data_IF_871220771158
#
_entry.id   IF_871220771158
#
_cell.length_a   1.000
_cell.length_b   1.000
_cell.length_c   1.000
_cell.angle_alpha   90.00
_cell.angle_beta   90.00
_cell.angle_gamma   90.00
#
_symmetry.space_group_name_H-M   'P 1'
#
loop_
_entity.id
_entity.type
_entity.pdbx_description
1 polymer ?
#
# COMPACT_ATOMS: atom_id res chain seq x y z
N UNK A 1 8.37 -9.52 29.43
CA UNK A 1 8.34 -8.61 28.33
C UNK A 1 7.08 -7.25 28.80
N UNK A 2 7.12 -6.55 29.31
CA UNK A 2 5.91 -5.35 29.51
C UNK A 2 5.65 -5.37 27.50
N UNK A 3 4.11 -4.28 27.87
CA UNK A 3 3.64 -3.91 26.37
C UNK A 3 4.23 -2.66 25.88
N UNK A 4 4.67 -2.92 24.70
CA UNK A 4 5.19 -1.72 24.03
C UNK A 4 4.53 -1.59 22.57
N UNK A 5 4.60 -0.11 22.56
CA UNK A 5 3.46 0.31 21.78
C UNK A 5 4.58 1.28 20.40
N UNK A 6 4.22 1.14 19.43
CA UNK A 6 4.66 2.41 18.59
C UNK A 6 3.48 2.97 17.36
N UNK A 7 3.61 3.88 16.66
CA UNK A 7 3.14 4.32 15.42
C UNK A 7 4.34 3.84 14.60
N UNK A 8 3.01 3.39 13.27
CA UNK A 8 3.41 2.54 11.88
C UNK A 8 2.69 3.58 10.78
N UNK A 9 3.88 4.25 10.29
CA UNK A 9 3.20 4.68 8.77
C UNK A 9 4.01 3.97 7.69
N UNK A 10 3.26 4.17 6.40
CA UNK A 10 3.78 3.88 5.16
C UNK A 10 3.82 4.72 4.04
N UNK A 11 5.03 5.10 3.11
CA UNK A 11 4.86 6.07 1.87
C UNK A 11 4.24 7.26 2.04
N UNK A 12 4.98 7.84 2.61
CA UNK A 12 4.95 9.19 3.25
C UNK A 12 5.12 9.76 1.67
N UNK A 13 6.06 9.29 0.56
CA UNK A 13 6.12 9.58 -0.61
C UNK A 13 6.38 11.50 -0.37
N UNK A 14 7.22 11.93 0.59
CA UNK A 14 7.48 12.80 0.83
C UNK A 14 8.05 13.85 -0.32
N UNK A 15 7.70 14.83 -1.21
CA UNK A 15 7.74 16.12 -2.31
C UNK A 15 8.03 17.63 -1.86
N UNK A 16 9.00 17.86 -2.31
CA UNK A 16 9.62 19.03 -1.44
C UNK A 16 8.53 20.04 -3.12
N UNK A 17 8.14 21.04 -2.09
CA UNK A 17 7.04 22.08 -3.21
C UNK A 17 8.22 22.88 -3.77
N UNK A 18 9.17 23.43 -3.32
CA UNK A 18 10.14 23.80 -4.20
C UNK A 18 10.52 23.33 -5.78
N UNK A 19 10.64 22.23 -6.05
CA UNK A 19 10.84 21.38 -7.35
C UNK A 19 9.37 21.93 -7.81
N UNK A 20 8.49 22.31 -7.71
CA UNK A 20 7.01 22.61 -8.78
C UNK A 20 6.00 21.48 -8.80
N UNK A 21 5.04 22.01 -8.92
CA UNK A 21 4.02 21.12 -9.63
C UNK A 21 2.92 21.80 -10.21
N UNK A 22 3.26 22.34 -11.00
CA UNK A 22 2.55 23.56 -12.37
C UNK A 22 2.85 23.16 -13.48
N UNK A 23 2.26 23.25 -14.48
CA UNK A 23 1.69 23.33 -15.87
C UNK A 23 1.41 22.19 -16.47
N UNK A 24 0.92 22.10 -18.14
CA UNK A 24 0.36 21.34 -19.02
C UNK A 24 0.65 19.62 -18.31
N UNK A 25 1.92 19.23 -18.41
CA UNK A 25 2.29 17.93 -17.99
C UNK A 25 2.12 17.61 -16.54
N UNK A 26 2.30 18.28 -15.73
CA UNK A 26 1.57 18.29 -14.26
C UNK A 26 0.34 17.96 -14.44
N UNK A 27 -0.77 18.58 -15.00
CA UNK A 27 -2.06 18.17 -14.84
C UNK A 27 -2.17 16.76 -15.78
N UNK A 28 -1.19 16.84 -16.66
CA UNK A 28 -1.49 15.72 -17.86
C UNK A 28 -1.15 14.02 -16.70
N UNK A 29 -0.34 14.34 -15.84
CA UNK A 29 0.32 13.26 -14.75
C UNK A 29 -0.70 13.05 -13.65
N UNK A 30 -1.18 14.31 -13.31
CA UNK A 30 -2.59 13.88 -11.93
C UNK A 30 -3.72 13.13 -12.09
N UNK A 31 -3.76 13.10 -14.16
CA UNK A 31 -4.53 12.93 -14.37
C UNK A 31 -5.16 11.10 -14.04
N UNK A 32 -4.17 10.66 -13.42
CA UNK A 32 -3.70 9.17 -13.47
C UNK A 32 -3.35 8.60 -12.19
N UNK A 33 -2.93 9.49 -11.50
CA UNK A 33 -2.40 8.88 -9.70
C UNK A 33 -3.36 9.08 -8.44
N UNK A 34 -3.09 7.63 -8.25
CA UNK A 34 -3.61 7.44 -6.94
C UNK A 34 -3.50 8.40 -5.69
N UNK A 35 -2.47 8.86 -5.70
CA UNK A 35 -2.03 9.63 -4.76
C UNK A 35 -1.56 11.27 -4.70
N UNK A 36 -1.46 11.59 -3.84
CA UNK A 36 -1.27 13.50 -3.91
C UNK A 36 0.31 13.86 -4.27
N UNK A 37 0.70 15.08 -4.98
CA UNK A 37 1.97 15.17 -5.36
C UNK A 37 2.04 16.66 -4.78
N UNK A 38 1.43 17.43 -5.17
CA UNK A 38 1.68 18.65 -4.53
C UNK A 38 1.21 19.04 -2.86
N UNK A 39 0.46 18.43 -2.65
CA UNK A 39 -0.36 18.34 -1.36
C UNK A 39 1.03 17.77 -0.49
N UNK A 40 1.59 16.80 -0.90
CA UNK A 40 2.58 16.20 -0.28
C UNK A 40 3.60 16.96 1.52
N UNK A 41 3.89 17.62 1.16
CA UNK A 41 4.72 18.91 2.05
C UNK A 41 3.55 19.31 3.23
N UNK A 42 3.02 19.59 2.88
CA UNK A 42 1.58 19.91 3.56
C UNK A 42 1.11 18.61 4.19
N UNK A 43 1.01 17.55 3.73
CA UNK A 43 0.21 16.27 4.50
C UNK A 43 1.28 15.63 5.25
N UNK A 44 2.54 16.08 5.04
CA UNK A 44 3.78 15.31 6.22
C UNK A 44 3.79 16.30 7.07
N UNK A 45 3.67 17.47 6.52
CA UNK A 45 4.09 18.61 8.07
C UNK A 45 3.26 17.86 9.33
N UNK A 46 1.64 18.00 8.27
CA UNK A 46 0.13 18.23 9.44
C UNK A 46 0.39 16.39 10.26
N UNK A 47 0.71 15.69 9.77
CA UNK A 47 1.44 14.30 10.12
C UNK A 47 2.04 14.14 11.03
N UNK A 48 3.37 14.75 10.37
CA UNK A 48 4.49 14.69 11.48
C UNK A 48 4.49 15.30 12.81
N UNK A 49 3.82 16.55 12.89
CA UNK A 49 3.59 17.62 13.70
C UNK A 49 2.51 17.32 15.43
N UNK A 50 1.47 16.18 14.43
CA UNK A 50 0.39 15.43 15.08
C UNK A 50 1.53 14.24 15.78
N UNK A 51 2.49 13.47 15.55
CA UNK A 51 2.87 12.49 15.88
C UNK A 51 3.92 13.34 16.84
N UNK A 52 4.45 14.30 16.61
CA UNK A 52 5.05 14.64 17.75
C UNK A 52 4.41 15.46 19.07
N UNK A 53 3.50 15.14 19.04
CA UNK A 53 2.70 15.72 19.78
C UNK A 53 1.68 14.53 20.32
N UNK A 54 1.58 13.58 19.71
CA UNK A 54 1.18 12.08 20.54
C UNK A 54 1.98 11.30 20.85
N UNK A 55 0.84 11.28 22.52
CA UNK A 55 1.83 10.18 23.63
C UNK A 55 1.25 8.82 23.92
N UNK A 56 0.85 8.33 22.99
CA UNK A 56 0.76 7.11 23.11
C UNK A 56 1.90 5.79 22.85
N UNK A 57 2.55 6.72 22.26
CA UNK A 57 4.23 5.69 21.75
C UNK A 57 5.14 6.52 21.69
N UNK A 58 6.05 6.32 22.16
CA UNK A 58 7.32 7.20 21.86
C UNK A 58 8.38 6.37 20.38
N UNK A 59 7.67 5.70 19.90
CA UNK A 59 8.10 5.38 18.00
C UNK A 59 7.80 5.17 17.37
N UNK A 60 8.53 5.80 16.38
CA UNK A 60 7.81 5.63 14.69
C UNK A 60 8.53 4.10 13.85
N UNK A 61 7.39 3.75 13.28
CA UNK A 61 8.13 3.05 12.33
C UNK A 61 7.62 3.31 11.09
N UNK A 62 8.58 3.74 9.88
CA UNK A 62 8.57 4.10 8.72
C UNK A 62 8.43 2.61 7.38
N UNK A 63 7.79 2.30 6.42
CA UNK A 63 7.95 1.09 5.97
C UNK A 63 8.16 1.51 4.58
N UNK A 64 9.03 2.49 4.42
CA UNK A 64 9.30 2.04 2.85
C UNK A 64 9.16 3.50 2.54
N UNK A 65 9.39 3.99 0.86
CA UNK A 65 8.55 5.03 0.04
C UNK A 65 8.84 6.39 0.96
N UNK A 66 9.70 7.00 1.41
CA UNK A 66 9.84 8.06 1.99
C UNK A 66 9.75 9.13 1.01
N UNK A 67 10.22 9.44 -0.35
CA UNK A 67 10.23 10.14 -0.65
C UNK A 67 9.08 10.02 -2.33
N UNK A 68 9.08 11.11 -3.20
CA UNK A 68 8.26 10.77 -4.27
C UNK A 68 8.95 9.83 -5.14
N UNK A 69 9.88 10.23 -5.72
CA UNK A 69 11.20 9.82 -6.69
C UNK A 69 12.68 10.05 -6.28
N UNK A 70 13.10 10.03 -5.31
CA UNK A 70 14.49 10.05 -4.88
C UNK A 70 15.41 11.38 -5.10
N UNK A 71 14.14 12.44 -5.00
CA UNK A 71 14.61 13.71 -5.45
C UNK A 71 15.56 14.30 -4.06
N UNK A 72 16.54 14.98 -4.19
CA UNK A 72 17.93 14.98 -3.43
C UNK A 72 17.12 15.82 -2.38
N UNK A 73 16.36 16.78 -2.63
CA UNK A 73 16.04 17.94 -2.22
C UNK A 73 14.69 17.52 -1.37
N UNK A 74 13.96 16.61 -1.55
CA UNK A 74 12.88 16.00 -1.20
C UNK A 74 13.78 15.23 0.49
N UNK A 75 14.69 14.00 0.21
CA UNK A 75 15.55 13.68 0.82
C UNK A 75 15.58 14.74 1.89
N UNK A 76 16.21 16.26 1.76
CA UNK A 76 16.99 16.65 2.37
C UNK A 76 15.57 17.26 4.21
N UNK A 77 14.62 17.70 3.11
CA UNK A 77 13.37 17.70 3.51
C UNK A 77 12.50 17.01 4.50
N UNK A 78 12.66 16.17 3.81
CA UNK A 78 12.03 14.58 4.60
C UNK A 78 12.66 14.38 5.75
N UNK A 79 14.15 14.38 6.01
CA UNK A 79 14.86 14.47 7.28
C UNK A 79 14.88 15.49 8.02
N UNK A 80 14.66 16.28 8.01
CA UNK A 80 14.15 17.52 8.59
C UNK A 80 13.30 16.99 9.70
N UNK A 81 11.85 16.57 8.70
CA UNK A 81 10.97 15.97 9.77
C UNK A 81 11.29 15.49 11.02
N UNK A 82 11.65 14.20 9.68
CA UNK A 82 12.79 13.14 11.14
C UNK A 82 13.51 13.83 12.15
N UNK A 83 14.34 14.37 12.29
CA UNK A 83 15.00 15.18 13.02
C UNK A 83 14.04 15.89 14.39
N UNK A 84 13.40 16.85 13.54
CA UNK A 84 12.51 17.49 14.50
C UNK A 84 11.81 16.24 15.21
N UNK A 85 10.83 15.75 14.63
CA UNK A 85 10.65 14.50 15.68
C UNK A 85 11.15 13.63 16.55
N UNK A 86 12.65 13.42 16.55
CA UNK A 86 13.58 12.89 17.18
C UNK A 86 13.80 14.17 18.64
N UNK A 87 14.06 15.35 17.95
CA UNK A 87 13.90 15.95 18.78
C UNK A 87 13.26 16.56 19.94
N UNK A 88 11.72 16.25 19.98
CA UNK A 88 10.44 15.76 20.32
C UNK A 88 10.67 14.55 21.92
N UNK A 89 11.91 14.04 21.40
CA UNK A 89 11.71 12.91 22.13
C UNK A 89 11.60 11.34 21.42
N UNK A 90 11.26 11.48 20.09
CA UNK A 90 10.42 10.51 19.95
C UNK A 90 11.79 9.16 18.70
N UNK A 91 11.96 8.07 18.82
CA UNK A 91 12.73 6.98 18.56
C UNK A 91 12.00 7.01 17.03
N UNK A 92 13.08 6.46 15.98
CA UNK A 92 12.91 6.79 14.48
C UNK A 92 13.16 5.48 13.99
N UNK A 93 12.51 4.30 13.42
CA UNK A 93 13.25 3.26 12.63
C UNK A 93 12.34 3.23 11.09
N UNK A 94 13.30 3.50 10.65
CA UNK A 94 12.83 3.56 8.54
C UNK A 94 13.61 2.06 8.24
N UNK A 95 12.72 1.92 7.30
CA UNK A 95 13.44 0.81 6.13
C UNK A 95 13.42 2.61 4.57
N UNK A 96 14.33 2.37 3.46
CA UNK A 96 13.94 2.66 2.33
C UNK A 96 13.14 1.86 1.34
N UNK A 97 12.76 2.33 0.15
CA UNK A 97 12.02 1.31 -0.95
C UNK A 97 12.73 2.03 -1.96
N UNK A 98 11.63 1.52 -3.45
CA UNK A 98 12.60 2.03 -4.66
C UNK A 98 12.48 3.52 -5.08
N UNK A 99 10.98 4.08 -4.75
CA UNK A 99 11.14 5.66 -4.86
C UNK A 99 12.13 6.38 -3.87
N UNK A 100 12.98 5.69 -3.21
CA UNK A 100 13.85 6.57 -2.69
C UNK A 100 15.27 6.55 -3.23
N UNK A 101 15.56 6.43 -4.32
CA UNK A 101 16.44 6.37 -5.15
C UNK A 101 16.45 6.06 -6.45
N UNK A 102 15.58 6.56 -7.38
CA UNK A 102 15.27 6.59 -8.77
C UNK A 102 16.76 6.90 -9.49
N UNK A 103 17.45 6.46 -10.36
CA UNK A 103 18.17 7.06 -11.31
C UNK A 103 17.89 8.29 -12.04
N UNK A 104 16.45 8.29 -12.44
CA UNK A 104 15.76 9.34 -13.16
C UNK A 104 15.03 10.21 -12.19
N UNK A 105 14.61 10.91 -11.03
CA UNK A 105 13.65 11.30 -10.68
C UNK A 105 12.69 12.19 -11.80
N UNK A 106 12.11 13.04 -11.52
CA UNK A 106 11.05 14.38 -12.05
C UNK A 106 10.15 14.89 -11.44
N UNK A 107 10.51 16.25 -11.50
CA UNK A 107 9.75 17.26 -11.12
C UNK A 107 8.92 17.92 -12.10
N UNK A 108 7.88 18.85 -12.31
CA UNK A 108 6.79 19.76 -12.75
C UNK A 108 6.77 21.18 -12.90
N UNK A 109 7.81 21.83 -13.85
CA UNK A 109 8.25 23.12 -13.67
C UNK A 109 6.80 23.87 -14.90
N UNK A 110 6.28 25.33 -15.19
CA UNK A 110 5.47 25.90 -16.26
C UNK A 110 5.93 25.58 -17.49
N UNK A 111 7.32 24.96 -17.74
CA UNK A 111 8.35 24.59 -19.13
C UNK A 111 7.52 23.24 -19.60
N UNK A 112 6.93 21.95 -18.61
CA UNK A 112 6.77 20.75 -18.82
C UNK A 112 7.90 20.41 -17.74
N UNK A 113 7.99 18.94 -17.50
CA UNK A 113 8.93 18.09 -17.19
C UNK A 113 10.08 18.03 -16.94
N UNK A 114 10.61 17.73 -15.96
CA UNK A 114 12.36 17.77 -15.54
C UNK A 114 13.24 17.21 -14.97
N UNK A 115 13.98 16.85 -14.68
CA UNK A 115 14.60 16.03 -14.05
C UNK A 115 15.53 16.96 -12.99
N UNK A 116 15.08 16.34 -11.47
CA UNK A 116 15.94 17.05 -10.51
C UNK A 116 17.26 16.42 -10.16
N UNK A 117 18.36 16.72 -8.90
CA UNK A 117 19.29 16.22 -8.95
C UNK A 117 19.01 14.88 -8.18
N UNK A 118 19.22 13.90 -8.26
CA UNK A 118 18.78 12.08 -7.78
C UNK A 118 19.41 11.83 -6.45
N UNK A 119 19.05 11.19 -5.47
CA UNK A 119 19.88 10.33 -4.65
C UNK A 119 20.53 9.30 -4.91
N UNK A 120 21.38 9.13 -4.75
CA UNK A 120 22.36 7.18 -4.87
C UNK A 120 21.61 6.59 -3.95
N UNK A 121 21.81 5.11 -4.15
CA UNK A 121 21.21 4.23 -3.14
C UNK A 121 22.17 3.83 -2.60
N UNK A 122 23.40 4.12 -2.52
CA UNK A 122 24.74 4.49 -1.70
C UNK A 122 24.77 5.57 -0.74
N UNK A 123 24.03 6.73 -0.73
CA UNK A 123 23.97 7.66 -0.26
C UNK A 123 22.73 7.61 0.89
N UNK A 124 22.00 6.54 0.77
CA UNK A 124 20.78 6.47 1.82
C UNK A 124 21.32 6.47 3.03
N UNK A 125 22.45 5.08 2.98
CA UNK A 125 23.12 4.61 4.08
C UNK A 125 23.67 5.82 5.36
N UNK A 126 24.12 6.80 4.60
CA UNK A 126 24.79 7.85 5.37
C UNK A 126 23.51 9.07 5.48
N UNK A 127 22.47 9.12 4.79
CA UNK A 127 21.94 10.04 4.79
C UNK A 127 20.69 9.68 6.51
N UNK A 128 20.16 8.41 6.09
CA UNK A 128 19.72 7.60 6.92
C UNK A 128 20.33 7.18 7.96
N UNK A 129 21.06 7.00 8.42
CA UNK A 129 22.04 6.45 9.65
C UNK A 129 21.17 6.69 10.97
N UNK A 130 21.02 8.08 11.25
CA UNK A 130 20.01 8.47 12.27
C UNK A 130 18.74 7.48 13.01
N UNK A 131 17.97 7.08 12.09
CA UNK A 131 16.80 6.90 12.14
C UNK A 131 16.78 5.24 12.08
N UNK A 132 17.41 4.35 12.86
CA UNK A 132 17.54 3.17 12.83
C UNK A 132 19.00 2.25 13.04
N UNK A 133 19.75 2.61 11.64
CA UNK A 133 21.12 2.28 12.04
C UNK A 133 22.11 2.48 13.13
N UNK A 134 22.21 3.97 13.73
CA UNK A 134 22.76 3.79 14.78
C UNK A 134 22.26 3.23 15.83
N UNK A 135 21.39 2.84 15.78
CA UNK A 135 20.79 2.06 17.02
C UNK A 135 20.67 0.55 16.73
N UNK A 136 21.10 -0.07 15.80
CA UNK A 136 21.43 -1.17 14.97
C UNK A 136 22.44 -2.29 16.07
N UNK A 137 21.26 -3.62 16.42
CA UNK A 137 22.75 -4.20 16.88
C UNK A 137 23.05 -5.59 16.36
N UNK A 138 22.50 -5.45 14.50
CA UNK A 138 23.51 -6.33 13.57
C UNK A 138 22.70 -5.31 12.10
N UNK A 139 23.25 -5.38 11.66
CA UNK A 139 23.79 -4.35 10.11
C UNK A 139 24.17 -5.17 9.13
N UNK A 140 23.22 -5.29 7.80
CA UNK A 140 23.61 -6.06 6.72
C UNK A 140 23.47 -5.21 5.74
N UNK A 141 24.78 -4.20 5.35
CA UNK A 141 24.86 -2.85 4.97
C UNK A 141 24.64 -3.00 3.24
N UNK A 142 24.70 -3.87 3.06
CA UNK A 142 24.95 -4.51 1.21
C UNK A 142 23.46 -4.28 0.82
N UNK A 143 22.62 -4.90 1.96
CA UNK A 143 21.05 -5.06 1.71
C UNK A 143 19.97 -4.06 2.36
N UNK A 144 20.74 -3.15 2.85
CA UNK A 144 20.53 -1.85 3.72
C UNK A 144 19.10 -2.51 4.83
N UNK A 145 19.68 -3.75 5.21
CA UNK A 145 18.62 -4.23 6.27
C UNK A 145 19.43 -4.19 7.43
N UNK A 146 18.62 -3.97 8.52
CA UNK A 146 19.35 -4.26 10.19
C UNK A 146 18.37 -4.66 10.90
N UNK A 147 18.80 -4.88 12.33
CA UNK A 147 18.09 -5.31 13.33
C UNK A 147 18.00 -4.38 14.73
N UNK A 148 17.08 -4.00 15.05
CA UNK A 148 16.45 -3.38 16.49
C UNK A 148 16.31 -3.91 17.70
N UNK A 149 16.83 -3.27 18.68
CA UNK A 149 16.33 -3.69 20.13
C UNK A 149 15.22 -2.72 20.21
N UNK A 150 13.59 -2.78 19.95
CA UNK A 150 12.89 -1.44 20.39
C UNK A 150 12.52 -1.76 21.66
N UNK A 151 12.52 -2.68 22.75
CA UNK A 151 12.20 -2.85 24.22
C UNK A 151 12.58 -4.13 24.54
N UNK A 152 12.28 -4.37 25.71
CA UNK A 152 13.02 -5.88 26.29
C UNK A 152 12.16 -6.71 26.01
N UNK A 153 12.30 -7.69 25.26
CA UNK A 153 11.79 -9.15 24.61
C UNK A 153 11.53 -8.69 23.09
N UNK A 154 11.31 -7.04 22.60
CA UNK A 154 11.23 -7.08 21.18
C UNK A 154 11.70 -6.68 20.35
N UNK A 155 12.27 -7.34 19.51
CA UNK A 155 13.34 -7.19 18.18
C UNK A 155 12.28 -6.78 17.04
N UNK A 156 12.74 -5.62 16.21
CA UNK A 156 12.50 -5.52 14.96
C UNK A 156 13.68 -6.08 13.57
N UNK A 157 13.11 -6.72 12.91
CA UNK A 157 13.85 -7.30 12.02
C UNK A 157 13.56 -6.13 10.75
N UNK A 158 14.16 -5.30 10.42
CA UNK A 158 13.83 -4.04 9.33
C UNK A 158 14.59 -4.76 8.03
N UNK A 159 13.28 -4.65 7.12
CA UNK A 159 13.93 -5.52 6.03
C UNK A 159 14.00 -4.59 4.62
N UNK A 160 14.72 -4.39 4.00
CA UNK A 160 14.94 -3.75 2.11
C UNK A 160 15.60 -5.11 1.14
N UNK A 161 14.90 -4.46 0.13
CA UNK A 161 15.04 -5.54 -1.46
C UNK A 161 15.34 -4.45 -1.92
N UNK A 162 15.59 -3.62 -2.06
CA UNK A 162 15.69 -2.25 -3.13
C UNK A 162 17.27 -2.26 -3.50
N UNK A 163 18.03 -3.03 -3.31
CA UNK A 163 19.67 -3.29 -3.58
C UNK A 163 20.07 -3.29 -4.55
N UNK A 164 21.51 -2.44 -4.75
CA UNK A 164 22.07 -2.34 -6.00
C UNK A 164 22.19 -4.11 -6.93
N UNK A 165 21.95 -4.91 -5.93
CA UNK A 165 23.13 -6.04 -6.32
C UNK A 165 21.75 -6.93 -7.34
N UNK A 166 20.66 -6.55 -7.72
CA UNK A 166 19.44 -6.79 -8.61
C UNK A 166 18.32 -6.52 -7.90
N UNK A 167 17.54 -5.20 -8.22
CA UNK A 167 16.40 -3.97 -9.02
C UNK A 167 15.48 -5.71 -9.03
N UNK A 168 15.25 -5.93 -8.00
CA UNK A 168 14.32 -7.44 -8.37
C UNK A 168 13.34 -7.51 -6.82
N UNK A 169 12.87 -6.65 -5.95
CA UNK A 169 12.52 -6.80 -4.75
C UNK A 169 12.50 -8.20 -4.27
N UNK A 170 13.72 -8.76 -4.68
CA UNK A 170 14.01 -10.11 -4.28
C UNK A 170 14.95 -9.86 -2.94
N UNK A 171 14.93 -11.02 -1.99
CA UNK A 171 16.66 -11.40 -0.98
C UNK A 171 16.83 -12.61 -2.11
N UNK A 172 18.49 -11.92 -1.76
CA UNK A 172 19.29 -13.34 -2.50
C UNK A 172 19.38 -14.37 -1.47
N UNK A 173 20.45 -15.14 -1.38
CA UNK A 173 20.83 -16.70 -0.46
C UNK A 173 21.94 -15.35 0.67
N UNK A 174 22.74 -14.69 0.20
CA UNK A 174 23.45 -13.96 1.56
C UNK A 174 22.36 -13.26 2.35
N UNK A 175 21.27 -12.43 1.79
CA UNK A 175 20.55 -12.04 2.59
C UNK A 175 19.34 -12.81 3.63
N UNK A 176 19.35 -13.84 2.79
CA UNK A 176 17.97 -15.38 3.32
C UNK A 176 19.02 -15.63 4.43
N UNK A 177 20.38 -15.83 4.24
CA UNK A 177 21.68 -16.49 5.38
C UNK A 177 21.77 -15.84 7.00
N UNK A 178 21.66 -13.95 6.36
CA UNK A 178 21.71 -13.49 7.38
C UNK A 178 20.82 -13.60 8.25
N UNK A 179 19.53 -13.14 7.44
CA UNK A 179 17.76 -13.14 8.49
C UNK A 179 18.17 -13.96 9.12
N UNK A 180 18.56 -15.35 9.07
CA UNK A 180 18.32 -17.43 9.53
C UNK A 180 19.11 -17.09 10.59
N UNK A 181 20.39 -15.67 10.60
CA UNK A 181 21.44 -15.43 11.39
C UNK A 181 20.12 -15.10 12.88
N UNK A 182 19.98 -13.85 11.96
CA UNK A 182 19.35 -13.01 12.82
C UNK A 182 18.51 -13.69 13.70
N UNK A 183 17.30 -14.05 13.03
CA UNK A 183 15.92 -14.78 14.15
C UNK A 183 16.30 -15.90 15.14
N UNK A 184 17.38 -16.73 14.37
CA UNK A 184 18.45 -17.85 15.11
C UNK A 184 18.66 -17.10 16.95
N UNK A 185 19.14 -16.35 16.68
CA UNK A 185 19.90 -15.44 17.57
C UNK A 185 18.73 -14.30 18.68
N UNK A 186 17.39 -13.78 17.86
CA UNK A 186 16.45 -13.73 18.65
C UNK A 186 16.12 -14.78 19.92
N UNK A 187 16.06 -15.69 19.04
CA UNK A 187 15.62 -16.80 19.67
C UNK A 187 15.86 -16.91 20.99
N UNK A 188 17.55 -17.88 20.19
CA UNK A 188 18.05 -17.76 21.77
C UNK A 188 18.33 -16.54 22.84
N UNK A 189 18.09 -15.42 22.83
CA UNK A 189 18.01 -14.46 23.41
C UNK A 189 16.36 -14.19 24.15
N UNK A 190 15.84 -15.32 23.64
CA UNK A 190 14.53 -15.16 24.48
C UNK A 190 13.61 -13.63 24.08
N UNK A 191 13.36 -13.12 22.28
CA UNK A 191 12.56 -12.16 22.12
C UNK A 191 11.83 -12.56 20.93
N UNK A 192 10.93 -11.94 21.43
CA UNK A 192 9.84 -11.94 19.92
C UNK A 192 10.26 -11.46 18.86
N UNK A 193 10.47 -11.69 17.64
CA UNK A 193 10.83 -11.00 16.63
C UNK A 193 9.62 -10.58 15.40
N UNK A 194 9.76 -9.65 15.29
CA UNK A 194 8.68 -8.74 13.66
C UNK A 194 9.49 -8.28 12.89
N UNK A 195 8.88 -8.55 11.66
CA UNK A 195 9.33 -7.65 10.45
C UNK A 195 9.00 -6.15 9.74
N UNK A 196 9.55 -5.76 9.19
CA UNK A 196 9.00 -4.52 8.66
C UNK A 196 9.91 -4.35 7.35
N UNK A 197 8.88 -4.54 6.45
CA UNK A 197 9.59 -5.30 4.62
C UNK A 197 8.56 -4.38 3.88
N UNK A 198 9.27 -3.43 2.50
CA UNK A 198 8.17 -2.40 2.00
C UNK A 198 7.08 -3.41 1.39
N UNK A 199 7.66 -4.26 0.54
CA UNK A 199 6.64 -5.25 -0.16
C UNK A 199 5.64 -5.66 0.63
N UNK A 200 4.04 -6.20 -0.19
CA UNK A 200 3.83 -6.91 1.04
C UNK A 200 3.60 -8.59 0.77
N UNK A 201 4.02 -9.45 1.89
CA UNK A 201 4.18 -10.59 1.54
C UNK A 201 3.07 -11.76 1.00
N UNK A 202 2.04 -10.99 1.70
CA UNK A 202 0.68 -11.37 1.35
C UNK A 202 -0.11 -10.52 0.11
N UNK A 203 -0.90 -10.94 -0.88
CA UNK A 203 -1.79 -9.86 -1.38
C UNK A 203 -2.65 -9.17 -0.52
N UNK A 204 -2.71 -7.99 -0.58
CA UNK A 204 -3.53 -7.15 0.21
C UNK A 204 -4.81 -7.51 0.27
N UNK A 205 -5.15 -7.93 -1.07
CA UNK A 205 -6.66 -8.04 -1.70
C UNK A 205 -6.83 -9.41 -2.29
N UNK A 206 -7.20 -10.23 -2.32
CA UNK A 206 -7.45 -12.02 -3.04
C UNK A 206 -7.02 -11.52 -4.51
N UNK A 207 -7.62 -10.78 -5.17
CA UNK A 207 -7.69 -10.58 -6.53
C UNK A 207 -6.43 -9.82 -7.14
N UNK A 208 -5.89 -9.33 -5.98
CA UNK A 208 -4.24 -9.05 -5.94
C UNK A 208 -3.14 -10.14 -6.63
N UNK A 209 -3.43 -11.23 -5.88
CA UNK A 209 -3.02 -12.69 -5.97
C UNK A 209 -2.83 -12.70 -7.23
N UNK A 210 -3.30 -12.50 -8.26
CA UNK A 210 -3.05 -12.71 -9.28
C UNK A 210 -2.63 -11.69 -10.40
N UNK A 211 -2.29 -10.64 -10.12
CA UNK A 211 -1.39 -9.58 -10.29
C UNK A 211 0.08 -9.18 -9.99
N UNK A 212 0.68 -9.46 -11.11
CA UNK A 212 2.20 -9.36 -10.75
C UNK A 212 2.56 -7.81 -10.18
N UNK A 213 3.46 -7.92 -9.31
CA UNK A 213 4.08 -6.83 -8.68
C UNK A 213 3.40 -5.75 -7.83
N UNK A 214 2.12 -6.43 -7.13
CA UNK A 214 1.32 -5.98 -5.85
C UNK A 214 1.59 -7.20 -4.31
N UNK A 215 2.86 -7.37 -4.49
CA UNK A 215 3.54 -8.52 -3.30
C UNK A 215 5.38 -8.41 -3.97
N UNK A 216 5.91 -8.75 -3.11
CA UNK A 216 7.53 -9.11 -3.41
C UNK A 216 8.19 -10.08 -4.21
N UNK A 217 8.81 -10.17 -4.67
CA UNK A 217 8.92 -11.51 -5.65
C UNK A 217 9.31 -12.76 -4.71
N UNK A 218 8.90 -13.49 -5.34
CA UNK A 218 9.12 -15.41 -4.22
C UNK A 218 8.57 -14.97 -2.84
N UNK A 219 7.30 -13.72 -2.74
CA UNK A 219 6.75 -13.67 -1.65
C UNK A 219 6.56 -14.92 -1.06
N UNK A 220 6.11 -16.23 -1.69
CA UNK A 220 5.48 -17.38 -0.96
C UNK A 220 6.72 -18.14 -0.31
N UNK A 221 7.80 -18.23 -1.17
CA UNK A 221 8.66 -18.74 -0.57
C UNK A 221 9.80 -17.78 0.65
N UNK A 222 9.14 -16.20 1.12
CA UNK A 222 10.08 -15.19 1.53
C UNK A 222 8.88 -15.57 2.96
N UNK A 223 7.71 -15.83 2.65
CA UNK A 223 6.51 -15.63 3.81
C UNK A 223 6.78 -17.08 4.39
N UNK A 224 7.28 -18.58 3.99
CA UNK A 224 7.42 -19.55 4.71
C UNK A 224 8.20 -18.90 5.58
N UNK A 225 9.61 -19.05 4.91
CA UNK A 225 10.85 -18.76 5.40
C UNK A 225 11.03 -18.18 7.15
N UNK A 226 10.12 -16.83 6.79
CA UNK A 226 10.38 -16.11 8.02
C UNK A 226 8.96 -16.50 9.18
N UNK A 227 7.71 -16.80 8.65
CA UNK A 227 7.09 -17.91 9.43
C UNK A 227 7.55 -19.39 10.27
N UNK A 228 8.37 -19.89 9.44
CA UNK A 228 9.05 -21.11 9.72
C UNK A 228 10.41 -20.77 10.73
N UNK A 229 11.17 -19.55 10.63
CA UNK A 229 12.07 -18.62 11.36
C UNK A 229 11.43 -18.32 12.70
N UNK A 230 10.14 -18.52 13.16
CA UNK A 230 9.18 -17.79 13.99
C UNK A 230 8.91 -16.30 14.10
N UNK A 231 9.00 -15.58 12.75
CA UNK A 231 8.39 -14.24 12.43
C UNK A 231 7.06 -14.52 11.86
N UNK A 232 6.34 -14.32 13.15
CA UNK A 232 4.74 -14.52 12.78
C UNK A 232 3.77 -13.24 12.53
N UNK A 233 4.54 -11.69 12.57
CA UNK A 233 4.27 -10.64 11.80
C UNK A 233 5.24 -9.82 10.89
N UNK A 234 4.61 -9.03 10.10
CA UNK A 234 5.37 -8.53 8.86
C UNK A 234 4.32 -7.07 8.64
N UNK A 235 5.54 -5.74 9.26
CA UNK A 235 4.83 -4.91 8.51
C UNK A 235 5.08 -4.19 7.06
N UNK A 236 3.94 -3.98 6.37
CA UNK A 236 4.35 -3.55 4.55
C UNK A 236 3.59 -2.14 4.37
N UNK A 237 3.93 -1.98 3.25
CA UNK A 237 3.37 -0.47 2.62
C UNK A 237 2.82 -0.68 1.37
N UNK A 238 3.68 0.17 -0.02
CA UNK A 238 3.91 -0.08 -1.22
C UNK A 238 2.46 -0.22 -2.38
N UNK A 239 1.68 -0.78 -1.71
CA UNK A 239 0.48 -0.81 -2.65
C UNK A 239 -0.68 -0.26 -2.05
N UNK A 240 0.11 0.73 -1.26
CA UNK A 240 -1.22 2.02 -0.54
C UNK A 240 -2.50 1.55 0.20
N UNK A 241 -2.95 0.27 0.08
CA UNK A 241 -3.90 -0.51 0.23
C UNK A 241 -4.11 -0.28 1.93
N UNK A 242 -4.89 -0.65 2.44
CA UNK A 242 -4.88 -0.70 4.37
C UNK A 242 -5.91 -2.37 4.33
N UNK A 243 -4.64 -3.33 4.68
CA UNK A 243 -4.97 -4.51 4.76
C UNK A 243 -4.50 -5.32 6.05
N UNK A 244 -5.07 -6.23 6.62
CA UNK A 244 -4.22 -7.40 7.31
C UNK A 244 -4.87 -8.85 6.94
N UNK A 245 -3.55 -9.32 6.19
CA UNK A 245 -3.64 -10.85 5.93
C UNK A 245 -3.04 -11.81 6.78
N UNK A 246 -3.74 -13.10 7.26
CA UNK A 246 -2.94 -14.29 7.74
C UNK A 246 -3.00 -15.30 6.52
N UNK A 247 -1.53 -15.88 6.98
CA UNK A 247 -1.26 -16.79 6.61
C UNK A 247 -0.89 -18.06 7.21
N UNK A 248 -1.44 -19.24 6.87
CA UNK A 248 -1.35 -20.43 8.03
C UNK A 248 -0.86 -21.54 7.03
N UNK A 249 0.69 -21.99 7.43
CA UNK A 249 1.03 -22.76 6.92
C UNK A 249 1.27 -24.63 7.00
N UNK A 250 1.53 -25.45 6.28
CA UNK A 250 0.78 -26.66 6.25
C UNK A 250 1.26 -27.64 7.74
N UNK A 251 2.75 -27.32 8.27
CA UNK A 251 3.55 -27.65 9.97
C UNK A 251 2.14 -26.28 10.81
N UNK A 252 1.27 -25.32 10.37
CA UNK A 252 0.91 -25.13 11.54
C UNK A 252 1.01 -23.55 11.75
N UNK A 253 2.61 -23.15 11.83
CA UNK A 253 3.01 -21.80 11.34
C UNK A 253 2.11 -20.41 10.63
N UNK A 254 1.67 -19.40 11.32
CA UNK A 254 1.25 -18.78 11.02
C UNK A 254 1.92 -17.60 10.79
N UNK A 255 1.46 -16.53 10.10
CA UNK A 255 2.25 -15.50 9.58
C UNK A 255 1.10 -14.23 9.13
N UNK A 256 1.00 -13.32 9.74
CA UNK A 256 0.19 -11.94 9.39
C UNK A 256 0.84 -10.95 8.59
N UNK A 257 0.56 -10.63 7.37
CA UNK A 257 1.13 -9.48 7.03
C UNK A 257 -0.14 -8.06 7.14
N UNK A 258 0.44 -6.83 7.59
CA UNK A 258 -0.14 -6.35 7.80
C UNK A 258 0.52 -4.66 7.32
N UNK A 259 -0.35 -4.56 5.95
CA UNK A 259 -0.17 -3.49 4.95
C UNK A 259 -0.72 -2.54 5.23
N UNK A 260 0.23 -1.32 5.39
CA UNK A 260 -0.53 0.20 6.09
C UNK A 260 -0.94 0.79 4.45
N UNK A 261 -2.13 1.64 4.52
CA UNK A 261 -2.37 2.38 3.71
C UNK A 261 -1.41 3.79 3.51
N UNK A 262 -1.15 4.64 2.34
CA UNK A 262 -0.37 5.76 2.17
C UNK A 262 -0.81 6.64 3.28
N UNK A 263 -0.08 7.68 3.66
CA UNK A 263 -0.98 8.96 4.38
C UNK A 263 -1.28 10.00 3.34
N UNK A 264 -0.30 9.98 1.84
CA UNK A 264 -1.11 11.16 1.25
C UNK A 264 -1.72 10.48 -0.38
N UNK A 265 -2.50 9.14 0.46
CA UNK A 265 -3.78 8.85 -0.78
C UNK A 265 -4.68 8.38 0.04
N UNK A 266 -5.77 7.73 -0.33
CA UNK A 266 -6.93 7.22 0.36
C UNK A 266 -6.41 5.78 0.84
N UNK A 267 -6.96 5.29 1.98
CA UNK A 267 -7.85 5.88 2.89
C UNK A 267 -7.20 6.84 3.66
N UNK A 268 -5.89 6.96 3.78
CA UNK A 268 -4.80 8.21 4.56
C UNK A 268 -4.98 7.77 5.61
N UNK A 269 -4.03 7.05 6.45
CA UNK A 269 -4.24 6.50 8.20
C UNK A 269 -2.46 6.19 8.85
N UNK A 270 -2.70 5.97 10.12
CA UNK A 270 -1.39 5.90 11.00
C UNK A 270 -1.81 4.91 11.71
N UNK A 271 -0.98 3.54 12.32
CA UNK A 271 -1.76 2.49 13.17
C UNK A 271 -0.85 2.67 14.04
N UNK A 272 -1.48 2.74 15.24
CA UNK A 272 -0.84 2.54 16.47
C UNK A 272 -1.06 0.97 16.73
N UNK A 273 -0.10 0.54 16.99
CA UNK A 273 0.37 -0.83 17.18
C UNK A 273 0.77 -1.25 18.74
N UNK A 274 -0.12 -1.93 19.76
CA UNK A 274 0.26 -2.04 21.25
C UNK A 274 1.02 -4.10 20.83
N UNK A 275 2.16 -4.40 21.53
CA UNK A 275 2.67 -5.64 21.48
C UNK A 275 1.92 -6.13 22.72
N UNK A 276 1.40 -6.52 22.83
CA UNK A 276 1.26 -6.63 24.28
C UNK A 276 1.51 -7.90 24.75
N UNK A 277 2.00 -8.87 24.00
CA UNK A 277 2.57 -10.25 24.87
C UNK A 277 3.27 -10.69 23.44
N UNK A 278 3.75 -11.96 23.54
CA UNK A 278 4.92 -12.86 22.20
C UNK A 278 3.61 -13.06 21.57
N UNK A 279 2.33 -13.55 21.43
CA UNK A 279 1.40 -14.03 21.15
C UNK A 279 0.13 -13.40 20.66
N UNK A 280 0.01 -11.60 21.43
CA UNK A 280 -1.13 -10.89 21.12
C UNK A 280 -0.59 -9.57 20.95
N UNK A 281 -1.54 -9.03 19.98
CA UNK A 281 -0.78 -8.06 19.39
C UNK A 281 -1.90 -6.92 19.08
N UNK A 282 -2.19 -5.71 19.16
CA UNK A 282 -3.31 -5.04 18.92
C UNK A 282 -2.86 -4.28 18.03
N UNK A 283 -3.86 -3.58 17.08
CA UNK A 283 -3.65 -2.84 15.85
C UNK A 283 -4.87 -1.75 16.04
N UNK A 284 -4.91 -0.91 15.89
CA UNK A 284 -5.49 0.71 15.38
C UNK A 284 -5.37 1.14 14.44
N UNK A 285 -6.19 1.79 13.96
CA UNK A 285 -5.86 2.82 12.20
C UNK A 285 -6.40 4.35 13.05
N UNK A 286 -5.93 5.11 12.99
CA UNK A 286 -6.17 6.43 13.63
C UNK A 286 -6.22 7.41 12.08
N UNK A 287 -6.98 7.82 11.47
CA UNK A 287 -7.04 8.58 10.25
C UNK A 287 -6.11 9.99 10.75
N UNK A 288 -5.06 10.36 9.77
CA UNK A 288 -4.37 11.45 9.35
C UNK A 288 -5.15 12.66 10.03
N UNK A 289 -3.92 13.27 10.20
CA UNK A 289 -4.90 15.03 10.95
C UNK A 289 -5.03 15.56 9.65
N UNK A 290 -6.14 16.56 9.76
CA UNK A 290 -6.29 17.62 8.92
C UNK A 290 -4.96 18.68 8.52
N UNK A 291 -5.15 18.58 6.84
CA UNK A 291 -3.48 19.75 6.15
C UNK A 291 -4.38 20.26 5.73
N UNK A 292 -3.03 21.61 5.39
CA UNK A 292 -3.52 22.84 5.11
C UNK A 292 -3.43 23.10 3.53
N UNK A 293 -4.47 22.83 2.78
CA UNK A 293 -4.38 22.69 1.28
C UNK A 293 -5.94 23.08 1.00
N UNK A 294 -5.81 23.92 -0.43
CA UNK A 294 -6.98 24.37 -1.36
C UNK A 294 -8.06 23.50 -1.55
N UNK A 295 -9.08 22.55 -0.48
CA UNK A 295 -9.36 21.61 -0.74
C UNK A 295 -11.09 22.15 -1.85
N UNK A 296 -11.31 23.21 -1.95
CA UNK A 296 -12.28 23.75 -2.81
C UNK A 296 -13.39 23.45 -1.89
N UNK A 297 -13.57 24.00 -0.33
CA UNK A 297 -14.51 23.76 0.57
C UNK A 297 -14.90 21.90 0.83
N UNK A 298 -14.48 21.12 0.75
CA UNK A 298 -13.99 19.40 0.56
C UNK A 298 -13.69 19.37 2.25
N UNK A 299 -13.66 18.11 3.05
CA UNK A 299 -12.90 17.98 4.35
C UNK A 299 -11.47 16.84 3.43
N UNK A 300 -10.58 16.99 4.26
CA UNK A 300 -9.44 16.40 3.47
C UNK A 300 -9.43 14.86 3.25
N UNK A 301 -10.15 14.03 3.86
CA UNK A 301 -10.77 12.91 3.58
C UNK A 301 -11.57 12.73 2.43
N UNK A 302 -12.40 13.55 2.11
CA UNK A 302 -12.94 13.82 1.11
C UNK A 302 -12.24 13.98 -0.72
N UNK A 303 -11.24 14.94 -0.01
CA UNK A 303 -10.59 15.61 -0.98
C UNK A 303 -9.53 14.29 -1.38
N UNK A 304 -9.47 13.65 -0.50
CA UNK A 304 -8.13 12.27 -1.00
C UNK A 304 -8.99 11.01 -1.27
N UNK A 305 -10.32 10.92 -1.25
CA UNK A 305 -11.24 9.95 -1.68
C UNK A 305 -11.49 10.66 -3.14
N UNK A 306 -11.46 11.75 -3.32
CA UNK A 306 -12.37 12.33 -5.06
C UNK A 306 -10.90 12.08 -5.40
N UNK A 307 -9.75 12.33 -5.43
CA UNK A 307 -8.92 12.40 -6.30
C UNK A 307 -8.49 10.74 -6.77
N UNK A 308 -8.76 9.63 -5.72
CA UNK A 308 -8.54 8.35 -6.36
C UNK A 308 -9.88 8.16 -6.83
N UNK A 309 -11.20 8.42 -6.99
CA UNK A 309 -12.48 8.06 -7.53
C UNK A 309 -12.35 9.30 -9.18
N UNK A 310 -11.22 10.20 -9.11
CA UNK A 310 -11.06 11.18 -10.19
C UNK A 310 -9.97 10.41 -11.43
N UNK A 311 -9.05 8.99 -10.56
CA UNK A 311 -8.50 8.80 -11.36
C UNK A 311 -9.02 7.62 -12.29
N UNK A 312 -9.87 6.71 -11.42
CA UNK A 312 -10.61 5.68 -12.47
C UNK A 312 -11.90 6.38 -13.24
N UNK A 313 -12.43 7.53 -13.22
CA UNK A 313 -12.88 8.02 -13.64
C UNK A 313 -12.66 8.60 -15.15
N UNK A 314 -11.22 8.62 -15.05
CA UNK A 314 -10.31 9.53 -16.13
C UNK A 314 -10.27 8.16 -16.92
N UNK A 315 -9.36 6.93 -16.37
CA UNK A 315 -9.79 6.23 -17.19
C UNK A 315 -10.60 5.32 -17.40
N UNK A 316 -12.29 5.68 -17.06
CA UNK A 316 -13.00 5.12 -17.64
C UNK A 316 -13.73 5.85 -19.11
N UNK A 317 -13.09 7.76 -18.79
CA UNK A 317 -13.36 8.43 -20.07
C UNK A 317 -12.76 8.05 -21.30
N UNK A 318 -11.11 7.40 -20.82
CA UNK A 318 -10.11 7.19 -21.86
C UNK A 318 -10.63 6.25 -22.31
N UNK A 319 -11.25 4.93 -21.82
CA UNK A 319 -11.71 3.99 -22.45
C UNK A 319 -12.95 3.86 -23.36
N UNK A 320 -13.81 5.20 -23.08
CA UNK A 320 -14.78 5.66 -23.91
C UNK A 320 -14.27 6.87 -24.87
N UNK A 321 -13.13 7.01 -24.94
CA UNK A 321 -13.05 8.32 -25.82
C UNK A 321 -11.22 8.28 -26.74
N UNK A 322 -10.45 7.15 -26.28
CA UNK A 322 -9.22 6.85 -26.78
C UNK A 322 -8.89 5.40 -25.81
N UNK A 323 -9.25 4.63 -25.99
CA UNK A 323 -9.18 3.56 -25.24
C UNK A 323 -7.90 2.69 -25.56
N UNK A 324 -6.44 3.61 -26.78
CA UNK A 324 -5.05 3.08 -26.89
C UNK A 324 -4.43 2.95 -25.14
N UNK A 325 -4.32 4.41 -24.66
CA UNK A 325 -3.62 4.16 -23.44
C UNK A 325 -3.79 3.43 -22.04
N UNK A 326 -5.71 3.03 -21.86
CA UNK A 326 -5.83 2.24 -21.14
C UNK A 326 -5.52 0.65 -21.34
N UNK A 327 -5.44 0.36 -22.45
CA UNK A 327 -5.28 -0.92 -23.38
C UNK A 327 -4.36 -1.51 -23.32
N UNK A 328 -3.14 -0.72 -23.77
CA UNK A 328 -2.04 -0.66 -23.71
C UNK A 328 -1.35 -1.12 -22.31
N UNK A 329 -1.64 -0.36 -21.10
CA UNK A 329 -1.13 -0.80 -19.88
C UNK A 329 -1.91 -2.06 -19.77
N UNK A 330 -3.10 -2.65 -20.11
CA UNK A 330 -3.42 -3.87 -20.16
C UNK A 330 -2.71 -5.17 -20.87
N UNK A 331 -1.41 -4.43 -21.84
CA UNK A 331 -0.79 -5.31 -22.73
C UNK A 331 -1.93 -5.74 -24.14
N UNK A 332 -3.27 -5.28 -24.21
CA UNK A 332 -3.81 -5.02 -25.13
C UNK A 332 -3.96 -3.82 -26.05
N UNK A 333 -2.71 -2.82 -26.38
CA UNK A 333 -2.65 -1.87 -26.77
C UNK A 333 -2.43 -2.04 -28.52
N UNK A 334 -2.27 -2.74 -28.92
CA UNK A 334 -1.61 -3.67 -30.33
C UNK A 334 -2.82 -4.38 -31.12
N UNK A 335 -3.98 -4.27 -30.18
CA UNK A 335 -5.68 -5.19 -30.53
C UNK A 335 -6.45 -4.07 -31.11
N UNK A 336 -6.12 -3.12 -31.93
CA UNK A 336 -7.08 -1.87 -32.34
C UNK A 336 -8.23 -2.31 -32.45
N UNK A 337 -8.40 -3.50 -33.33
CA UNK A 337 -10.10 -3.89 -33.52
C UNK A 337 -10.93 -4.02 -32.54
N UNK A 338 -9.90 -3.86 -30.76
CA UNK A 338 -11.15 -4.30 -29.79
C UNK A 338 -11.62 -2.76 -29.42
N UNK A 339 -10.59 -1.68 -29.91
CA UNK A 339 -10.84 0.10 -29.78
C UNK A 339 -12.27 0.52 -29.97
N UNK A 340 -12.56 0.22 -30.88
CA UNK A 340 -14.42 1.10 -31.65
C UNK A 340 -15.47 0.33 -30.42
N UNK A 341 -15.40 -1.50 -30.12
CA UNK A 341 -15.93 -2.10 -29.24
C UNK A 341 -15.80 -1.64 -27.81
N UNK A 342 -14.61 -1.67 -27.45
CA UNK A 342 -14.42 -0.63 -26.07
C UNK A 342 -15.10 0.54 -26.12
N UNK A 343 -14.81 1.48 -26.73
CA UNK A 343 -15.45 3.21 -26.91
C UNK A 343 -16.90 2.83 -26.50
N UNK A 344 -17.28 1.81 -27.49
CA UNK A 344 -18.55 1.79 -27.59
C UNK A 344 -19.61 1.12 -26.50
N UNK A 345 -18.92 0.35 -25.42
CA UNK A 345 -19.21 -0.25 -24.52
C UNK A 345 -19.06 0.65 -23.26
N UNK A 346 -18.39 1.68 -23.31
CA UNK A 346 -17.73 2.44 -22.11
C UNK A 346 -18.83 3.69 -22.20
N UNK A 347 -19.25 4.10 -23.68
CA UNK A 347 -20.06 5.09 -23.85
C UNK A 347 -21.41 4.76 -23.65
N UNK A 348 -21.91 3.62 -23.39
CA UNK A 348 -23.17 3.03 -23.04
C UNK A 348 -23.08 3.38 -21.44
N UNK A 349 -22.06 2.53 -20.98
CA UNK A 349 -22.11 2.25 -19.05
C UNK A 349 -21.98 3.41 -18.72
N UNK A 350 -21.12 4.30 -19.64
CA UNK A 350 -20.87 5.56 -18.51
C UNK A 350 -22.44 7.01 -18.63
N UNK A 351 -23.19 6.36 -19.13
CA UNK A 351 -24.86 6.91 -18.94
C UNK A 351 -25.69 6.21 -18.23
N UNK A 352 -25.56 4.57 -17.61
CA UNK A 352 -26.75 4.14 -16.97
C UNK A 352 -26.22 4.38 -15.77
N UNK A 353 -27.82 4.01 -14.87
CA UNK A 353 -27.39 3.92 -13.11
C UNK A 353 -27.18 1.92 -13.51
N UNK A 354 -26.82 2.37 -11.75
CA UNK A 354 -27.34 0.82 -11.35
C UNK A 354 -28.33 -0.01 -11.80
N UNK A 355 -29.43 1.08 -11.51
CA UNK A 355 -30.47 0.30 -12.25
C UNK A 355 -30.80 -0.10 -13.51
N UNK A 356 -30.13 0.91 -14.10
CA UNK A 356 -30.19 0.67 -15.80
C UNK A 356 -29.29 -0.80 -15.75
N UNK A 357 -28.61 -0.77 -15.35
CA UNK A 357 -27.43 -1.66 -15.97
C UNK A 357 -28.43 -2.88 -15.19
N UNK A 358 -28.53 -3.21 -13.94
CA UNK A 358 -29.68 -4.48 -13.71
C UNK A 358 -30.40 -4.79 -14.29
N UNK A 359 -31.23 -3.87 -14.93
CA UNK A 359 -32.15 -4.13 -15.95
C UNK A 359 -31.41 -4.85 -16.99
N UNK A 360 -30.48 -4.46 -17.97
CA UNK A 360 -29.90 -4.72 -18.77
C UNK A 360 -29.35 -6.32 -18.56
N UNK A 361 -29.07 -6.79 -17.29
CA UNK A 361 -28.61 -7.83 -17.25
C UNK A 361 -29.62 -8.78 -16.63
N UNK A 362 -30.80 -8.74 -16.33
CA UNK A 362 -32.03 -8.99 -15.68
C UNK A 362 -31.61 -9.48 -14.28
N UNK A 363 -30.97 -8.83 -13.68
CA UNK A 363 -31.17 -8.86 -12.08
C UNK A 363 -31.54 -8.27 -11.28
N UNK A 364 -32.28 -8.58 -10.10
CA UNK A 364 -32.58 -7.46 -9.32
C UNK A 364 -31.75 -6.08 -8.63
N UNK A 365 -32.57 -5.03 -8.94
CA UNK A 365 -31.87 -3.83 -7.92
C UNK A 365 -32.37 -3.35 -7.04
N UNK A 366 -31.98 -3.26 -5.82
CA UNK A 366 -32.09 -2.91 -4.34
C UNK A 366 -32.41 -1.04 -4.63
N UNK A 367 -33.45 -0.59 -3.97
CA UNK A 367 -33.69 1.31 -4.14
C UNK A 367 -32.81 2.21 -4.05
N UNK A 368 -31.94 1.74 -2.96
CA UNK A 368 -31.11 2.53 -2.47
C UNK A 368 -29.82 2.67 -3.23
N UNK A 369 -29.76 1.89 -4.19
CA UNK A 369 -28.71 1.66 -5.39
C UNK A 369 -29.13 1.96 -6.67
N UNK A 370 -30.55 2.38 -7.22
CA UNK A 370 -31.08 2.29 -8.37
C UNK A 370 -30.56 3.54 -9.40
N UNK A 371 -30.11 4.70 -8.39
CA UNK A 371 -30.43 5.65 -8.90
C UNK A 371 -28.71 6.31 -9.10
N UNK A 372 -27.59 5.62 -8.44
CA UNK A 372 -26.43 6.20 -8.04
C UNK A 372 -26.03 5.27 -9.78
N UNK A 373 -25.15 6.47 -10.31
CA UNK A 373 -24.92 6.08 -11.79
C UNK A 373 -23.50 5.05 -11.40
N UNK A 374 -23.13 4.40 -12.43
CA UNK A 374 -22.60 2.82 -12.70
C UNK A 374 -20.80 3.46 -12.58
N UNK A 375 -20.77 4.40 -13.28
CA UNK A 375 -19.32 4.37 -12.77
C UNK A 375 -18.87 4.98 -11.34
N UNK A 376 -19.76 5.37 -11.12
CA UNK A 376 -19.57 5.94 -9.24
C UNK A 376 -19.54 4.52 -8.38
N UNK A 377 -20.77 3.24 -9.10
CA UNK A 377 -20.53 2.13 -8.37
C UNK A 377 -19.34 1.63 -8.64
N UNK A 378 -18.63 1.54 -9.74
CA UNK A 378 -17.50 0.83 -10.12
C UNK A 378 -16.26 1.35 -9.72
N UNK A 379 -16.12 2.63 -9.40
CA UNK A 379 -15.21 3.47 -8.38
C UNK A 379 -15.22 3.23 -6.96
N UNK A 380 -16.34 3.20 -6.27
CA UNK A 380 -16.24 2.99 -5.11
C UNK A 380 -16.00 1.32 -4.84
N UNK A 381 -16.55 0.41 -5.48
CA UNK A 381 -15.70 -0.60 -5.67
C UNK A 381 -14.53 -0.79 -5.74
N UNK A 382 -13.65 -0.16 -6.46
CA UNK A 382 -12.40 -0.14 -6.54
C UNK A 382 -11.68 0.03 -5.50
N UNK A 383 -12.25 1.60 -5.11
CA UNK A 383 -11.69 2.38 -3.63
C UNK A 383 -11.66 1.58 -2.87
N UNK A 384 -12.67 0.72 -2.27
CA UNK A 384 -13.28 0.01 -1.06
C UNK A 384 -12.48 -1.22 -1.03
N UNK A 385 -10.99 -1.93 -2.22
CA UNK A 385 -10.40 -2.95 -2.02
C UNK A 385 -8.94 -2.01 -1.57
N UNK A 386 -9.24 -0.48 -1.76
CA UNK A 386 -7.57 -0.01 -1.29
C UNK A 386 -8.05 0.68 0.24
N UNK A 387 -9.26 1.25 0.66
CA UNK A 387 -9.43 1.31 1.80
C UNK A 387 -9.38 0.03 2.98
N UNK A 388 -9.57 -0.53 2.77
CA UNK A 388 -9.98 -1.82 4.16
C UNK A 388 -11.33 -2.03 3.99
N UNK A 389 -11.73 -2.99 4.85
CA UNK A 389 -12.89 -3.32 5.19
C UNK A 389 -13.93 -3.51 4.63
N UNK A 390 -13.62 -3.89 3.53
CA UNK A 390 -15.00 -3.42 2.26
C UNK A 390 -16.04 -3.98 2.44
N UNK A 391 -17.08 -2.99 1.44
CA UNK A 391 -18.35 -2.74 1.97
C UNK A 391 -19.27 -3.52 1.26
N UNK A 392 -18.77 -4.29 -0.17
CA UNK A 392 -19.48 -5.09 -1.09
C UNK A 392 -19.81 -6.18 -0.53
N UNK A 393 -20.54 -6.71 0.50
CA UNK A 393 -20.50 -7.83 1.15
C UNK A 393 -21.97 -8.13 1.03
N UNK A 394 -22.60 -9.41 1.49
CA UNK A 394 -23.71 -10.10 1.25
C UNK A 394 -24.75 -9.32 1.88
N UNK A 395 -26.19 -8.85 1.71
CA UNK A 395 -26.77 -8.47 2.52
C UNK A 395 -26.39 -6.65 2.56
N UNK A 396 -25.66 -6.82 1.93
CA UNK A 396 -26.02 -4.87 1.57
C UNK A 396 -26.36 -4.21 -0.03
N UNK A 397 -27.09 -3.08 -0.09
CA UNK A 397 -27.80 -2.98 -1.44
C UNK A 397 -26.64 -3.47 -2.69
N UNK A 398 -25.10 -2.57 -2.58
CA UNK A 398 -24.33 -2.53 -3.13
C UNK A 398 -23.64 -4.09 -3.63
N UNK A 399 -23.75 -4.83 -1.92
CA UNK A 399 -22.55 -6.06 -2.18
C UNK A 399 -23.96 -7.43 -2.81
N UNK A 400 -25.62 -6.90 -2.30
CA UNK A 400 -26.15 -7.88 -3.82
C UNK A 400 -26.41 -7.97 -5.01
N UNK A 401 -26.01 -6.30 -5.36
CA UNK A 401 -26.07 -6.35 -7.55
C UNK A 401 -24.77 -6.48 -7.51
N UNK A 402 -23.62 -6.62 -7.22
CA UNK A 402 -21.96 -6.99 -6.92
C UNK A 402 -22.34 -8.53 -6.98
N UNK A 403 -22.67 -9.15 -6.43
CA UNK A 403 -23.11 -10.88 -5.92
C UNK A 403 -23.49 -11.42 -7.66
N UNK A 404 -25.02 -10.83 -7.85
CA UNK A 404 -25.63 -11.08 -8.75
C UNK A 404 -25.39 -10.83 -9.92
N UNK A 405 -23.89 -10.08 -9.99
CA UNK A 405 -23.56 -9.84 -11.58
C UNK A 405 -22.33 -10.61 -11.85
N UNK A 406 -21.84 -11.00 -10.66
CA UNK A 406 -20.80 -12.41 -10.42
C UNK A 406 -21.53 -13.50 -11.05
N UNK A 407 -22.58 -13.81 -10.45
CA UNK A 407 -23.39 -15.46 -10.67
C UNK A 407 -23.66 -15.27 -12.17
N UNK A 408 -23.89 -14.19 -12.86
CA UNK A 408 -24.27 -14.06 -14.34
C UNK A 408 -23.32 -13.71 -15.12
N UNK A 409 -22.11 -13.61 -14.69
CA UNK A 409 -20.44 -13.73 -15.44
C UNK A 409 -19.90 -15.38 -15.46
N UNK A 410 -20.29 -15.94 -14.34
CA UNK A 410 -19.99 -16.70 -13.42
C UNK A 410 -19.28 -18.06 -14.32
N UNK A 411 -19.95 -18.44 -15.97
CA UNK A 411 -19.80 -18.90 -16.53
C UNK A 411 -18.25 -18.97 -17.42
N UNK A 412 -18.01 -17.90 -17.69
CA UNK A 412 -17.36 -16.66 -18.64
C UNK A 412 -15.95 -17.09 -17.40
N UNK A 413 -16.20 -16.68 -16.34
CA UNK A 413 -14.77 -16.44 -14.95
C UNK A 413 -14.40 -18.13 -15.24
N UNK A 414 -15.38 -18.81 -15.24
CA UNK A 414 -14.21 -20.51 -14.86
C UNK A 414 -13.76 -20.70 -16.10
N UNK A 415 -13.97 -20.05 -17.05
CA UNK A 415 -13.15 -20.11 -18.63
C UNK A 415 -11.62 -19.59 -18.55
N UNK A 416 -11.50 -18.84 -17.84
CA UNK A 416 -10.57 -17.92 -17.61
C UNK A 416 -9.44 -18.39 -16.76
N UNK A 417 -8.23 -19.10 -16.91
CA UNK A 417 -7.33 -19.49 -16.09
C UNK A 417 -6.50 -18.64 -15.70
N UNK A 418 -6.17 -18.62 -13.83
CA UNK A 418 -5.67 -17.63 -13.26
C UNK A 418 -4.89 -18.18 -12.18
N UNK A 419 -4.07 -17.62 -11.85
CA UNK A 419 -2.48 -18.52 -11.00
C UNK A 419 -2.50 -17.44 -9.92
N UNK A 420 -2.72 -17.80 -8.81
CA UNK A 420 -2.67 -16.93 -7.49
C UNK A 420 -0.59 -17.14 -7.62
N UNK A 421 -0.29 -16.09 -6.55
CA UNK A 421 1.03 -15.82 -6.04
C UNK A 421 1.99 -17.22 -5.35
N UNK A 422 0.85 -17.74 -4.81
CA UNK A 422 1.78 -19.26 -4.62
C UNK A 422 2.11 -20.31 -5.63
N UNK A 423 1.12 -20.01 -7.00
CA UNK A 423 1.36 -21.18 -8.36
C UNK A 423 -0.14 -21.40 -7.98
N UNK A 424 -0.81 -21.44 -7.10
CA UNK A 424 -2.30 -22.48 -7.00
C UNK A 424 -2.99 -21.72 -8.25
N UNK A 425 -4.29 -22.79 -8.73
CA UNK A 425 -5.48 -22.36 -9.51
C UNK A 425 -6.43 -21.41 -9.03
N UNK A 426 -6.71 -20.50 -9.55
CA UNK A 426 -7.55 -19.55 -8.37
C UNK A 426 -8.78 -19.82 -9.97
N UNK A 427 -10.15 -19.76 -8.85
CA UNK A 427 -11.18 -19.57 -9.01
C UNK A 427 -11.88 -17.86 -9.27
N UNK A 428 -11.87 -17.20 -10.41
CA UNK A 428 -11.78 -15.62 -9.97
C UNK A 428 -13.30 -15.15 -10.30
N UNK A 429 -14.02 -16.15 -10.01
CA UNK A 429 -15.65 -15.73 -9.04
C UNK A 429 -15.15 -15.28 -7.37
N UNK A 430 -14.64 -16.32 -6.72
CA UNK A 430 -14.53 -16.44 -5.31
C UNK A 430 -13.17 -15.55 -4.93
N UNK A 431 -11.98 -14.98 -5.95
CA UNK A 431 -11.24 -14.10 -6.07
C UNK A 431 -11.65 -12.64 -5.85
N UNK A 432 -12.92 -12.59 -7.02
CA UNK A 432 -13.63 -11.18 -6.75
C UNK A 432 -14.65 -10.80 -6.13
N UNK A 433 -15.29 -11.81 -5.37
CA UNK A 433 -16.16 -12.22 -4.55
C UNK A 433 -15.45 -11.61 -3.25
N UNK A 434 -14.26 -12.33 -2.82
CA UNK A 434 -14.01 -11.82 -1.62
C UNK A 434 -12.49 -10.57 -1.57
N UNK A 435 -12.66 -10.19 -2.74
CA UNK A 435 -11.99 -8.70 -2.74
C UNK A 435 -12.68 -7.62 -2.48
N UNK A 436 -14.34 -7.98 -2.95
CA UNK A 436 -15.23 -6.96 -3.04
C UNK A 436 -15.93 -6.73 -1.62
N UNK A 437 -15.55 -7.76 -1.22
CA UNK A 437 -16.61 -7.91 0.62
C UNK A 437 -15.19 -8.42 2.00
N UNK A 438 -15.08 -7.44 2.86
CA UNK A 438 -13.92 -8.18 3.89
C UNK A 438 -14.83 -9.56 4.52
N UNK A 439 -14.09 -10.35 4.67
CA UNK A 439 -14.80 -11.69 5.18
C UNK A 439 -13.98 -12.42 6.41
N UNK A 440 -12.31 -11.69 6.52
CA UNK A 440 -11.48 -12.04 7.35
C UNK A 440 -11.47 -11.09 8.34
N UNK A 441 -9.95 -10.37 8.50
CA UNK A 441 -9.87 -9.97 9.99
C UNK A 441 -9.87 -8.08 9.66
N UNK A 442 -10.56 -7.92 10.41
CA UNK A 442 -11.10 -6.10 10.01
C UNK A 442 -9.54 -5.27 9.70
N UNK A 443 -9.53 -4.37 8.94
CA UNK A 443 -8.92 -3.92 8.60
C UNK A 443 -8.07 -2.84 9.08
N UNK A 444 -8.80 -2.11 10.30
CA UNK A 444 -8.87 -0.96 11.30
C UNK A 444 -8.22 -1.34 12.50
N UNK A 445 -9.42 -2.17 13.24
CA UNK A 445 -8.65 -2.39 14.40
C UNK A 445 -9.15 -3.70 14.99
N UNK A 446 -7.84 -4.68 15.21
CA UNK A 446 -7.47 -5.77 15.31
C UNK A 446 -6.83 -6.50 16.41
N UNK A 447 -7.37 -7.69 16.69
CA UNK A 447 -6.32 -8.07 17.95
C UNK A 447 -6.21 -9.31 16.85
N UNK A 448 -4.71 -9.77 16.88
CA UNK A 448 -4.03 -10.44 16.70
C UNK A 448 -3.36 -11.96 17.10
N UNK A 449 -3.91 -12.88 16.84
CA UNK A 449 -3.22 -14.32 17.93
C UNK A 449 -1.76 -14.73 16.67
N UNK A 450 -0.64 -14.56 17.58
CA UNK A 450 0.34 -15.12 16.53
C UNK A 450 0.64 -16.85 16.56
N UNK A 451 0.64 -17.80 17.75
CA UNK A 451 0.93 -18.68 18.03
C UNK A 451 -0.40 -19.28 18.42
#
# INVERSE_FOLDING_TARGET
>A
MDSFKFYLIADPHFYKNSLGASGEEYDAFMRYEQKCYAETESINNAVFDWLGDADEADTLLIAGDLTFNGEKESHKGFIQLLRNLRAKGKKIYIITADHDCKEHPFAFGENGRYEPEPTRYEELYDLYYEFGFSDAIAVDREHMSYVAQLADGVRLLALCNDGDVNHSHRFDEQHIAWIKEQTKKAREDGQMMFAMNHYPLLPGQPILSVVSGTYQKDAEAVTRLLADEGVHLVFTGHMHNQSINLRTLENGNKIYDVCTGSIIADPSVIRLVEIESESTVHIQSIPTPDFEWDTKGKTCKQYLSDLFDNMLLNMFADLRDNPYNPLRKLGLGDKKKLFPIVSLVFRRLNKITVGGFCHLICIKCPPEVKKMPLKMYAAELVRGMFEGNQTFKRGTPKGDVFIAFLDRVRPILRRINATTFDGQRADLYDLLLNSAGNYGTDDYNATLHLI
#
